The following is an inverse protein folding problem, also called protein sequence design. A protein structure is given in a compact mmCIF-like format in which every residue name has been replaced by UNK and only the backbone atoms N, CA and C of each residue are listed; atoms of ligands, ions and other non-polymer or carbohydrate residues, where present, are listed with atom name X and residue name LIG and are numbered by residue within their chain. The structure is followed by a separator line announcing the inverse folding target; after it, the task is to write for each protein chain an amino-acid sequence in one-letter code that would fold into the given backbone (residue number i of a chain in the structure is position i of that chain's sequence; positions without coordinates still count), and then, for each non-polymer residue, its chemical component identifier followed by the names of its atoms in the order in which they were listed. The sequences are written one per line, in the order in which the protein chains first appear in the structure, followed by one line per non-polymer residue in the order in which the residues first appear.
data_IF_722937675948
#
_entry.id   IF_722937675948
#
_cell.length_a   1.000
_cell.length_b   1.000
_cell.length_c   1.000
_cell.angle_alpha   90.00
_cell.angle_beta   90.00
_cell.angle_gamma   90.00
#
_symmetry.space_group_name_H-M   'P 1'
#
loop_
_entity.id
_entity.type
_entity.pdbx_description
1 polymer ?
#
# COMPACT_ATOMS: atom_id res chain seq x y z
N UNK A 1 1.84 21.65 11.73
CA UNK A 1 3.09 21.03 11.37
C UNK A 1 3.04 19.55 10.55
N UNK A 2 3.25 19.98 9.66
CA UNK A 2 3.68 18.00 8.79
C UNK A 2 4.54 17.50 9.47
N UNK A 3 4.21 16.59 9.84
CA UNK A 3 5.03 15.52 10.39
C UNK A 3 5.54 14.36 9.67
N UNK A 4 6.49 13.80 9.10
CA UNK A 4 6.94 12.84 8.65
C UNK A 4 8.13 12.07 9.14
N UNK A 5 7.94 10.64 8.68
CA UNK A 5 9.10 9.50 9.36
C UNK A 5 9.56 9.19 8.39
N UNK A 6 11.11 9.18 8.71
CA UNK A 6 12.26 8.48 7.98
C UNK A 6 12.71 7.20 8.16
N UNK A 7 12.19 5.92 7.52
CA UNK A 7 12.50 4.82 7.47
C UNK A 7 13.61 4.53 6.97
N UNK A 8 14.47 3.54 7.43
CA UNK A 8 15.64 2.73 6.70
C UNK A 8 14.95 1.67 5.66
N UNK A 9 15.60 0.60 4.67
CA UNK A 9 15.10 -0.42 4.43
C UNK A 9 14.81 -1.26 5.09
N UNK A 10 15.65 -1.45 6.29
CA UNK A 10 15.01 -2.89 7.72
C UNK A 10 13.24 -2.36 7.66
N UNK A 11 13.60 -1.33 8.68
CA UNK A 11 12.15 -0.71 8.92
C UNK A 11 11.23 -0.96 7.83
N UNK A 12 11.64 -0.37 6.42
CA UNK A 12 10.51 -0.51 5.40
C UNK A 12 10.07 -2.12 5.22
N UNK A 13 10.66 -3.20 5.59
CA UNK A 13 10.90 -4.63 5.25
C UNK A 13 10.24 -4.76 6.36
N UNK A 14 10.17 -4.39 7.30
CA UNK A 14 9.35 -4.70 8.68
C UNK A 14 8.02 -4.20 8.86
N UNK A 15 7.89 -3.04 9.02
CA UNK A 15 6.86 -2.01 8.65
C UNK A 15 5.81 -1.84 7.90
N UNK A 16 6.57 -1.61 6.65
CA UNK A 16 5.57 -1.47 5.46
C UNK A 16 4.97 -3.17 4.94
N UNK A 17 3.57 -2.87 4.59
CA UNK A 17 3.06 -4.37 3.91
C UNK A 17 3.05 -4.24 2.38
N UNK A 18 4.29 -3.92 1.91
CA UNK A 18 4.30 -3.67 0.05
C UNK A 18 4.18 -4.78 -0.45
N UNK A 19 5.00 -6.31 -0.08
CA UNK A 19 4.46 -7.30 -0.64
C UNK A 19 3.18 -7.73 -0.73
N UNK A 20 2.57 -7.35 0.16
CA UNK A 20 1.12 -8.51 0.37
C UNK A 20 0.52 -7.29 -0.47
N UNK A 21 0.17 -6.05 -0.45
CA UNK A 21 0.02 -5.39 -1.27
C UNK A 21 0.19 -5.50 -2.93
N UNK A 22 1.13 -5.27 -2.78
CA UNK A 22 1.67 -5.96 -4.13
C UNK A 22 1.18 -6.86 -5.09
N UNK A 23 1.41 -8.35 -4.33
CA UNK A 23 0.62 -9.68 -4.98
C UNK A 23 -0.65 -9.82 -4.86
N UNK A 24 -1.42 -9.10 -4.35
CA UNK A 24 -2.94 -9.18 -3.70
C UNK A 24 -3.73 -8.25 -4.80
N UNK A 25 -2.98 -6.67 -5.12
CA UNK A 25 -3.58 -5.81 -6.18
C UNK A 25 -3.45 -6.20 -7.64
N UNK A 26 -2.20 -7.33 -7.70
CA UNK A 26 -2.30 -7.62 -9.14
C UNK A 26 -2.87 -8.94 -9.26
N UNK A 27 -3.57 -9.47 -8.32
CA UNK A 27 -3.81 -11.37 -8.51
C UNK A 27 -5.07 -10.76 -9.47
N UNK A 28 -5.96 -11.97 -10.09
CA UNK A 28 -7.33 -12.04 -11.15
C UNK A 28 -8.43 -11.69 -9.93
N UNK A 29 -8.00 -12.08 -8.44
CA UNK A 29 -9.28 -11.25 -7.69
C UNK A 29 -9.36 -9.93 -7.46
N UNK A 30 -8.39 -9.55 -7.34
CA UNK A 30 -8.56 -7.90 -7.16
C UNK A 30 -9.70 -7.26 -8.53
N UNK A 31 -9.43 -7.63 -9.53
CA UNK A 31 -10.62 -7.06 -10.43
C UNK A 31 -12.14 -7.68 -10.63
N UNK A 32 -12.36 -7.50 -9.74
CA UNK A 32 -13.89 -8.34 -9.37
C UNK A 32 -14.79 -6.93 -9.29
N UNK A 33 -15.90 -7.00 -9.79
CA UNK A 33 -16.98 -6.36 -9.54
C UNK A 33 -17.07 -5.96 -7.88
N UNK A 34 -17.33 -7.12 -6.84
CA UNK A 34 -17.67 -7.08 -5.57
C UNK A 34 -16.37 -6.19 -4.89
N UNK A 35 -14.95 -6.71 -5.39
CA UNK A 35 -14.04 -6.09 -4.92
C UNK A 35 -13.75 -4.49 -5.19
N UNK A 36 -13.98 -4.07 -6.40
CA UNK A 36 -14.59 -2.67 -6.54
C UNK A 36 -15.76 -1.99 -5.29
N UNK A 37 -16.64 -2.59 -5.53
CA UNK A 37 -17.36 -2.41 -4.68
C UNK A 37 -17.46 -1.76 -3.17
N UNK A 38 -16.73 -3.06 -2.45
CA UNK A 38 -16.48 -3.23 -1.11
C UNK A 38 -15.19 -2.01 -0.92
N UNK A 39 -14.58 -1.81 -2.11
CA UNK A 39 -13.32 -0.64 -2.01
C UNK A 39 -13.69 0.37 -1.94
N UNK A 40 -14.82 0.57 -2.48
CA UNK A 40 -15.40 2.11 -2.11
C UNK A 40 -16.39 2.21 -1.17
N UNK A 41 -16.75 1.40 -0.47
CA UNK A 41 -17.26 1.25 0.95
C UNK A 41 -16.18 1.41 2.29
N UNK A 42 -14.99 1.05 1.92
CA UNK A 42 -13.84 0.87 2.64
C UNK A 42 -13.20 2.13 3.00
N UNK A 43 -12.92 2.93 2.03
CA UNK A 43 -12.05 3.88 1.47
C UNK A 43 -12.15 5.11 0.68
N UNK A 44 -12.61 6.72 0.73
CA UNK A 44 -12.55 7.52 0.61
C UNK A 44 -12.05 7.61 -1.02
N UNK A 45 -12.37 8.40 -1.77
CA UNK A 45 -12.17 8.97 -3.08
C UNK A 45 -10.55 9.00 -2.96
N UNK A 46 -10.33 10.51 -2.29
CA UNK A 46 -8.93 10.24 -1.91
C UNK A 46 -7.70 9.22 -1.70
N UNK A 47 -8.58 8.31 -1.04
CA UNK A 47 -7.82 7.34 -0.52
C UNK A 47 -7.41 5.97 -1.55
N UNK A 48 -8.60 6.37 -2.03
CA UNK A 48 -8.67 5.16 -3.56
C UNK A 48 -6.70 5.67 -4.29
N UNK A 49 -7.29 6.76 -4.71
CA UNK A 49 -6.55 7.57 -5.18
C UNK A 49 -5.09 7.34 -4.99
N UNK A 50 -4.81 7.38 -3.77
CA UNK A 50 -3.46 7.43 -2.67
C UNK A 50 -3.16 6.00 -2.87
N UNK A 51 -4.20 4.37 -2.85
CA UNK A 51 -3.98 3.35 -2.79
C UNK A 51 -3.31 2.78 -4.39
N UNK A 52 -3.71 3.33 -5.68
CA UNK A 52 -3.37 2.79 -6.84
C UNK A 52 -2.22 3.70 -7.05
N UNK A 53 -1.83 5.20 -6.60
CA UNK A 53 -0.30 5.18 -6.10
C UNK A 53 0.62 4.00 -5.25
N UNK A 54 0.40 3.61 -3.87
CA UNK A 54 0.72 3.23 -3.25
C UNK A 54 1.02 1.38 -3.80
N UNK A 55 0.20 0.88 -4.67
CA UNK A 55 0.23 -0.12 -5.77
C UNK A 55 1.20 0.12 -6.63
N UNK A 56 1.28 0.96 -7.49
CA UNK A 56 2.80 1.05 -8.07
C UNK A 56 3.98 1.56 -7.75
N UNK A 57 3.86 1.59 -6.31
CA UNK A 57 5.63 1.99 -5.45
C UNK A 57 5.67 0.01 -5.11
N UNK A 58 4.56 -0.23 -4.40
CA UNK A 58 4.43 -1.97 -3.72
C UNK A 58 5.26 -2.36 -5.40
N UNK A 59 4.72 -2.41 -6.18
CA UNK A 59 5.20 -3.63 -7.24
C UNK A 59 7.01 -3.08 -7.67
N UNK A 60 6.98 -1.45 -7.85
CA UNK A 60 8.63 -1.06 -8.06
C UNK A 60 9.04 -2.13 -6.95
N UNK A 61 8.91 -2.03 -5.74
CA UNK A 61 9.80 -1.80 -4.35
C UNK A 61 9.84 -3.65 -4.67
N UNK A 62 8.99 -4.45 -4.51
CA UNK A 62 9.09 -5.67 -4.86
C UNK A 62 8.88 -6.50 -5.72
N UNK A 63 8.91 -6.09 -6.99
CA UNK A 63 9.03 -6.79 -8.36
C UNK A 63 10.24 -6.51 -9.25
N UNK A 64 10.58 -5.09 -9.15
CA UNK A 64 11.35 -4.41 -9.98
C UNK A 64 13.28 -3.79 -9.91
N UNK A 65 12.81 -3.04 -8.69
CA UNK A 65 14.01 -2.34 -8.14
C UNK A 65 14.59 -2.72 -7.13
N UNK A 66 13.50 -3.82 -6.07
CA UNK A 66 14.06 -3.80 -4.27
C UNK A 66 13.57 -2.08 -3.69
N UNK A 67 13.49 -2.30 -2.68
CA UNK A 67 12.98 -1.40 -1.14
C UNK A 67 14.64 -0.24 -1.45
N UNK A 68 13.95 0.79 -1.15
CA UNK A 68 14.75 1.95 -1.17
C UNK A 68 15.93 1.70 0.07
N UNK A 69 16.84 2.65 -0.11
CA UNK A 69 17.67 2.61 1.49
C UNK A 69 17.04 3.32 2.37
N UNK A 70 15.95 4.53 2.23
CA UNK A 70 15.86 4.78 3.34
C UNK A 70 14.41 6.03 2.01
N UNK A 71 13.48 5.67 2.99
CA UNK A 71 11.91 6.44 2.52
C UNK A 71 11.56 7.33 3.13
N UNK A 72 11.03 8.80 2.89
CA UNK A 72 10.22 9.77 4.02
C UNK A 72 8.90 9.54 3.47
N UNK A 73 7.92 9.64 4.59
CA UNK A 73 6.85 9.34 4.05
C UNK A 73 5.86 10.19 5.11
N UNK A 74 4.63 10.46 5.02
CA UNK A 74 4.03 11.02 6.06
C UNK A 74 3.20 9.85 6.93
N UNK A 75 3.14 10.41 8.64
CA UNK A 75 2.49 8.98 9.75
C UNK A 75 1.04 8.29 8.79
N UNK A 76 0.39 9.00 7.94
CA UNK A 76 -0.91 8.58 7.58
C UNK A 76 -0.32 7.73 6.26
N UNK A 77 0.58 8.29 5.69
CA UNK A 77 1.01 7.21 4.36
C UNK A 77 1.03 5.65 4.85
N UNK A 78 1.84 5.68 6.00
CA UNK A 78 1.98 4.70 6.32
C UNK A 78 0.79 3.88 7.34
N UNK A 79 0.08 4.40 7.67
CA UNK A 79 -1.60 4.05 8.38
C UNK A 79 -2.39 3.57 7.13
N UNK A 80 -2.35 4.02 5.78
CA UNK A 80 -3.26 4.13 4.73
C UNK A 80 -2.20 2.58 4.08
N UNK A 81 -1.13 2.21 3.79
CA UNK A 81 -0.55 0.88 4.00
C UNK A 81 -1.02 0.06 4.80
N UNK A 82 -0.88 -0.08 6.04
CA UNK A 82 -1.62 -0.91 6.83
C UNK A 82 -3.18 -0.97 6.51
N UNK A 83 -4.23 0.01 6.64
CA UNK A 83 -5.58 -0.08 5.98
C UNK A 83 -5.41 -0.78 4.88
N UNK A 84 -4.64 -0.81 3.71
CA UNK A 84 -5.01 -1.23 2.23
C UNK A 84 -4.84 -3.03 2.71
N UNK A 85 -3.44 -2.99 3.36
CA UNK A 85 -2.96 -4.35 3.49
C UNK A 85 -4.33 -5.47 3.89
N UNK A 86 -4.55 -4.37 5.52
CA UNK A 86 -5.86 -5.24 6.11
C UNK A 86 -7.00 -5.45 5.23
N UNK A 87 -7.26 -4.81 4.45
CA UNK A 87 -8.19 -4.88 3.11
C UNK A 87 -7.68 -6.03 2.42
N UNK A 88 -6.68 -6.00 2.05
CA UNK A 88 -5.76 -7.01 1.39
C UNK A 88 -5.86 -8.35 1.82
N UNK A 89 -5.76 -8.81 3.03
CA UNK A 89 -6.04 -9.94 3.96
C UNK A 89 -7.72 -10.75 3.81
N UNK A 90 -8.37 -9.50 3.59
CA UNK A 90 -9.66 -9.92 3.46
C UNK A 90 -10.71 -10.53 2.42
N UNK A 91 -9.76 -11.44 1.46
CA UNK A 91 -9.47 -11.98 0.44
C UNK A 91 -9.80 -13.33 0.40
#
# INVERSE_FOLDING_TARGET
MEVYIKLTADEIREMVPYAVVCETMSSSRWNTGRRKRLMREWFTESERNACNRLHAQARTWYLHKGVPDEVVMKPTTLALWHKLAGFCCEL
#
